data_IF_241878422456
#
_entry.id   IF_241878422456
#
_cell.length_a   1.000
_cell.length_b   1.000
_cell.length_c   1.000
_cell.angle_alpha   90.00
_cell.angle_beta   90.00
_cell.angle_gamma   90.00
#
_symmetry.space_group_name_H-M   'P 1'
#
loop_
_entity.id
_entity.type
_entity.pdbx_description
1 polymer ?
#
# COMPACT_ATOMS: atom_id res chain seq x y z
N UNK A 1 -31.96 4.31 -47.54
CA UNK A 1 -31.05 3.17 -47.12
C UNK A 1 -30.70 3.03 -46.05
N UNK A 2 -30.58 2.77 -44.93
CA UNK A 2 -31.11 1.11 -44.95
C UNK A 2 -30.05 0.14 -44.47
N UNK A 3 -29.75 -0.05 -43.32
CA UNK A 3 -29.18 -0.82 -43.33
C UNK A 3 -29.23 -1.41 -41.77
N UNK A 4 -29.63 -2.70 -41.10
CA UNK A 4 -29.32 -2.49 -40.10
C UNK A 4 -28.31 -3.85 -39.42
N UNK A 5 -27.93 -3.93 -38.37
CA UNK A 5 -26.91 -5.00 -37.78
C UNK A 5 -26.55 -4.89 -36.44
N UNK A 6 -27.37 -5.85 -35.94
CA UNK A 6 -27.04 -6.38 -34.52
C UNK A 6 -25.65 -7.70 -34.48
N UNK A 7 -24.99 -8.22 -33.76
CA UNK A 7 -23.98 -8.70 -33.57
C UNK A 7 -23.39 -8.78 -32.51
N UNK A 8 -24.09 -9.77 -31.24
CA UNK A 8 -23.17 -10.42 -30.00
C UNK A 8 -22.17 -11.64 -30.66
N UNK A 9 -21.51 -11.24 -29.59
CA UNK A 9 -20.13 -11.93 -30.20
C UNK A 9 -19.71 -12.43 -28.20
N UNK A 10 -20.33 -14.08 -28.70
CA UNK A 10 -20.24 -15.32 -27.58
C UNK A 10 -18.39 -15.49 -27.88
N UNK A 11 -17.59 -15.13 -26.68
CA UNK A 11 -16.30 -15.92 -26.65
C UNK A 11 -16.22 -17.41 -26.10
N UNK A 12 -16.27 -18.34 -26.48
CA UNK A 12 -16.04 -20.02 -26.04
C UNK A 12 -14.57 -20.32 -25.67
N UNK A 13 -13.96 -19.57 -24.89
CA UNK A 13 -12.79 -20.47 -24.69
C UNK A 13 -12.37 -21.84 -24.57
N UNK A 14 -11.84 -22.57 -25.39
CA UNK A 14 -11.59 -23.91 -25.67
C UNK A 14 -10.31 -24.37 -25.01
N UNK A 15 -9.61 -24.96 -23.84
CA UNK A 15 -8.94 -25.78 -23.06
C UNK A 15 -8.07 -26.65 -24.06
N UNK A 16 -7.30 -26.41 -24.39
CA UNK A 16 -6.54 -27.32 -25.89
C UNK A 16 -5.48 -27.92 -24.21
N UNK A 17 -5.89 -29.47 -24.06
CA UNK A 17 -4.66 -30.06 -23.78
C UNK A 17 -4.77 -31.54 -24.10
N UNK A 18 -3.53 -31.67 -24.17
CA UNK A 18 -3.23 -32.74 -25.47
C UNK A 18 -2.01 -33.22 -25.03
N UNK A 19 -1.89 -34.39 -24.32
CA UNK A 19 -1.80 -35.90 -24.91
C UNK A 19 0.21 -35.75 -24.06
N UNK A 20 0.74 -37.50 -23.94
CA UNK A 20 -0.21 -38.87 -23.91
C UNK A 20 1.34 -39.33 -23.41
N UNK A 21 0.93 -40.61 -22.88
CA UNK A 21 1.95 -41.62 -22.75
C UNK A 21 2.98 -42.33 -21.86
N UNK A 22 3.11 -42.91 -20.90
CA UNK A 22 2.18 -44.21 -21.13
C UNK A 22 3.34 -45.04 -19.96
N UNK A 23 3.04 -46.11 -19.21
CA UNK A 23 3.80 -46.75 -18.48
C UNK A 23 3.21 -47.40 -17.25
N UNK A 24 2.23 -48.64 -17.20
CA UNK A 24 2.14 -49.55 -16.35
C UNK A 24 3.25 -49.82 -15.02
N UNK A 25 2.06 -50.15 -14.31
CA UNK A 25 1.94 -51.03 -13.20
C UNK A 25 1.41 -51.13 -11.62
N UNK A 26 0.45 -51.78 -11.16
CA UNK A 26 0.00 -52.62 -9.63
C UNK A 26 -0.72 -52.00 -9.21
N UNK A 27 -1.80 -52.39 -8.66
CA UNK A 27 -2.59 -52.33 -8.06
C UNK A 27 -2.69 -52.36 -6.29
N UNK A 28 -4.00 -52.36 -5.26
CA UNK A 28 -4.28 -51.02 -5.03
C UNK A 28 -4.14 -51.11 -3.03
N UNK A 29 -3.93 -50.03 -2.89
CA UNK A 29 -4.61 -49.67 -1.25
C UNK A 29 -4.59 -47.87 -1.23
N UNK A 30 -5.39 -47.77 -0.02
CA UNK A 30 -5.90 -46.26 0.47
C UNK A 30 -5.47 -45.96 1.43
N UNK A 31 -4.53 -44.83 1.74
CA UNK A 31 -4.49 -43.48 2.87
C UNK A 31 -4.73 -42.25 2.37
N UNK A 32 -4.95 -41.75 3.59
CA UNK A 32 -5.85 -40.10 3.22
C UNK A 32 -4.37 -39.44 3.19
N UNK A 33 -3.86 -39.04 2.30
CA UNK A 33 -2.81 -38.10 2.14
C UNK A 33 -3.77 -37.06 1.56
N UNK A 34 -3.50 -36.01 2.55
CA UNK A 34 -3.96 -34.31 2.90
C UNK A 34 -3.71 -34.03 1.83
N UNK A 35 -4.57 -33.30 1.29
CA UNK A 35 -4.79 -32.28 0.50
C UNK A 35 -3.82 -31.28 0.30
N UNK A 36 -2.67 -31.30 -0.15
CA UNK A 36 -2.28 -30.19 -0.46
C UNK A 36 -3.18 -29.03 -0.79
N UNK A 37 -3.42 -28.13 -0.10
CA UNK A 37 -3.62 -26.75 -0.53
C UNK A 37 -2.53 -25.92 -0.77
N UNK A 38 -2.57 -26.42 -2.60
CA UNK A 38 -2.29 -25.03 -3.05
C UNK A 38 -2.17 -23.88 -3.15
N UNK A 39 -0.82 -23.48 -2.43
CA UNK A 39 -1.10 -21.72 -2.80
C UNK A 39 -1.83 -20.91 -3.60
N UNK A 40 -2.51 -20.44 -3.58
CA UNK A 40 -2.87 -19.36 -4.39
C UNK A 40 -1.61 -18.30 -4.20
N UNK A 41 -0.84 -17.75 -4.95
CA UNK A 41 0.07 -17.01 -5.02
C UNK A 41 -0.86 -15.58 -5.14
N UNK A 42 -1.33 -15.10 -3.91
CA UNK A 42 -1.87 -13.72 -3.62
C UNK A 42 -0.72 -12.98 -4.44
N UNK A 43 -0.56 -11.66 -4.40
CA UNK A 43 0.66 -10.89 -4.87
C UNK A 43 1.06 -10.53 -3.98
N UNK A 44 2.18 -11.14 -3.61
CA UNK A 44 3.46 -10.72 -2.17
C UNK A 44 4.07 -9.68 -3.48
N UNK A 45 3.41 -8.18 -3.50
CA UNK A 45 4.38 -7.19 -3.64
C UNK A 45 5.12 -6.95 -1.85
N UNK A 46 6.30 -7.32 -2.33
CA UNK A 46 6.61 -7.80 -1.05
C UNK A 46 6.41 -6.25 0.18
N UNK A 47 5.45 -6.40 1.10
CA UNK A 47 5.78 -5.22 2.17
C UNK A 47 6.55 -4.45 2.32
N UNK A 48 6.78 -3.49 1.48
CA UNK A 48 8.10 -2.50 1.96
C UNK A 48 7.90 -2.33 3.37
N UNK A 49 8.63 -1.70 3.83
CA UNK A 49 8.61 -1.58 5.73
C UNK A 49 8.09 -0.01 5.61
N UNK A 50 7.82 0.64 4.27
CA UNK A 50 7.16 1.40 3.93
C UNK A 50 5.33 1.96 4.53
N UNK A 51 5.41 1.02 3.32
CA UNK A 51 3.62 0.82 3.55
C UNK A 51 3.60 0.67 4.97
N UNK A 52 2.06 1.17 5.40
CA UNK A 52 1.35 1.97 6.27
C UNK A 52 0.69 3.32 6.51
N UNK A 53 -0.19 3.67 7.94
CA UNK A 53 -0.47 4.28 8.52
C UNK A 53 0.81 4.89 9.35
N UNK A 54 0.89 6.08 9.69
CA UNK A 54 2.30 6.70 10.22
C UNK A 54 1.56 8.10 10.98
N UNK A 55 2.07 8.15 12.14
CA UNK A 55 1.25 8.97 13.14
C UNK A 55 2.48 9.85 13.73
N UNK A 56 2.42 11.10 13.45
CA UNK A 56 3.28 12.10 14.06
C UNK A 56 2.66 12.97 14.63
N UNK A 57 3.83 13.98 15.32
CA UNK A 57 3.40 15.89 15.55
C UNK A 57 4.62 16.53 15.05
N UNK A 58 3.89 17.77 14.60
CA UNK A 58 4.67 18.46 14.35
C UNK A 58 4.18 20.20 14.44
N UNK A 59 4.45 20.75 15.04
CA UNK A 59 4.82 22.18 15.18
C UNK A 59 3.17 22.12 16.46
N UNK A 60 3.28 21.22 17.21
CA UNK A 60 2.24 20.85 18.08
C UNK A 60 0.97 20.44 17.61
N UNK A 61 0.95 20.23 16.24
CA UNK A 61 -0.37 19.53 15.30
C UNK A 61 -0.18 17.65 15.08
N UNK A 62 -1.07 17.23 15.44
CA UNK A 62 -1.08 15.68 14.67
C UNK A 62 -0.87 15.85 13.29
N UNK A 63 -0.02 14.84 12.83
CA UNK A 63 0.28 14.24 11.24
C UNK A 63 -0.24 12.95 10.84
N UNK A 64 -1.01 12.59 10.12
CA UNK A 64 -1.05 11.51 9.61
C UNK A 64 -0.59 11.46 8.29
N UNK A 65 0.38 10.44 7.72
CA UNK A 65 0.88 10.14 6.55
C UNK A 65 0.84 8.66 6.31
N UNK A 66 -0.09 8.57 5.39
CA UNK A 66 -0.73 7.28 4.65
C UNK A 66 0.26 6.71 3.19
N UNK A 67 0.91 5.76 3.40
CA UNK A 67 1.75 5.23 2.13
C UNK A 67 1.21 3.86 2.05
N UNK A 68 0.45 3.55 0.77
CA UNK A 68 -0.27 2.70 0.29
C UNK A 68 0.23 2.58 -1.29
N UNK A 69 0.74 1.14 -1.93
CA UNK A 69 0.29 0.99 -3.62
C UNK A 69 1.41 2.20 -4.19
N UNK A 70 2.60 2.83 -3.38
CA UNK A 70 3.58 3.64 -3.86
C UNK A 70 2.83 5.37 -3.62
N UNK A 71 1.73 5.38 -3.18
CA UNK A 71 0.81 6.47 -3.42
C UNK A 71 1.37 6.98 -1.65
N UNK A 72 0.66 8.36 -1.72
CA UNK A 72 0.78 8.51 -0.58
C UNK A 72 0.40 10.15 -0.25
N UNK A 73 -0.28 10.16 0.73
CA UNK A 73 -1.20 11.46 1.40
C UNK A 73 -1.08 11.52 3.10
N UNK A 74 -0.92 12.44 3.26
CA UNK A 74 -0.86 13.20 4.00
C UNK A 74 -2.07 14.63 5.09
N UNK A 75 -2.43 14.31 6.19
CA UNK A 75 -3.18 14.94 6.60
C UNK A 75 -2.62 15.60 8.13
N UNK A 76 -3.04 17.13 8.68
CA UNK A 76 -2.70 17.69 9.57
C UNK A 76 -3.85 18.26 10.55
N UNK A 77 -3.83 18.10 11.35
CA UNK A 77 -4.93 18.60 12.31
C UNK A 77 -5.41 20.23 11.93
N UNK A 78 -4.52 21.00 11.14
CA UNK A 78 -4.87 22.25 10.72
C UNK A 78 -5.55 22.05 9.54
N UNK A 79 -6.13 21.58 9.40
CA UNK A 79 -6.83 21.40 7.52
C UNK A 79 -6.16 21.20 6.66
N UNK A 80 -5.01 20.81 6.33
CA UNK A 80 -4.09 20.43 5.61
C UNK A 80 -3.55 18.92 5.33
N UNK A 81 -4.14 18.63 3.75
CA UNK A 81 -4.33 17.35 2.88
C UNK A 81 -3.07 17.97 2.12
N UNK A 82 -2.71 16.86 1.96
CA UNK A 82 -1.13 17.07 0.67
C UNK A 82 -1.45 15.56 0.16
N UNK A 83 -1.43 15.59 -0.79
CA UNK A 83 -1.26 13.94 -1.57
C UNK A 83 -0.27 14.15 -2.99
N UNK A 84 0.24 12.48 -3.03
CA UNK A 84 1.47 12.34 -3.90
C UNK A 84 1.76 11.15 -3.96
N UNK A 85 3.22 10.72 -3.96
CA UNK A 85 3.71 9.32 -4.02
C UNK A 85 5.23 9.37 -3.28
N UNK A 86 5.29 8.00 -2.74
CA UNK A 86 6.24 7.06 -1.82
C UNK A 86 6.73 6.48 -3.08
N UNK A 87 8.29 6.36 -2.86
CA UNK A 87 9.27 5.00 -3.74
C UNK A 87 10.34 5.41 -4.01
N UNK A 88 11.46 4.27 -4.71
CA UNK A 88 12.07 4.77 -5.22
C UNK A 88 13.03 5.70 -6.02
N UNK A 89 13.76 6.44 -5.30
CA UNK A 89 14.54 7.81 -6.62
C UNK A 89 16.26 7.82 -6.25
N UNK A 90 17.07 7.20 -7.14
CA UNK A 90 18.14 7.07 -7.29
C UNK A 90 19.08 6.00 -5.92
N UNK A 91 17.96 5.21 -5.95
CA UNK A 91 18.25 4.29 -4.33
C UNK A 91 17.81 5.05 -3.13
N UNK A 92 17.34 6.11 -3.27
CA UNK A 92 16.69 6.90 -1.90
C UNK A 92 15.48 6.40 -1.80
N UNK A 93 14.71 6.25 -0.53
CA UNK A 93 13.51 6.60 -0.27
C UNK A 93 12.68 7.77 -0.45
N UNK A 94 12.06 8.44 -1.55
CA UNK A 94 11.41 9.43 -1.44
C UNK A 94 9.95 9.71 -1.59
N UNK A 95 9.70 10.75 -0.81
CA UNK A 95 7.55 11.26 -0.81
C UNK A 95 8.04 12.73 -1.36
N UNK A 96 6.89 12.70 -2.41
CA UNK A 96 6.29 13.72 -3.51
C UNK A 96 5.33 13.78 -3.16
N UNK A 97 4.84 15.28 -2.47
CA UNK A 97 3.63 15.76 -2.11
C UNK A 97 3.12 16.97 -2.85
N UNK A 98 2.27 17.16 -2.87
CA UNK A 98 1.50 18.19 -3.41
C UNK A 98 0.36 18.80 -2.34
N UNK A 99 0.48 20.11 -1.83
CA UNK A 99 -0.39 20.43 -0.94
C UNK A 99 -0.89 22.12 -1.08
N UNK A 100 -2.31 22.49 -1.03
CA UNK A 100 -2.29 23.34 -1.07
C UNK A 100 -1.79 24.97 -0.96
N UNK A 101 -2.08 25.88 -1.66
CA UNK A 101 -0.84 26.88 -1.89
C UNK A 101 -0.59 27.15 -0.48
N UNK A 102 0.55 27.91 -0.45
CA UNK A 102 1.13 28.68 0.69
C UNK A 102 1.51 27.15 1.47
N UNK A 103 1.14 26.37 1.59
CA UNK A 103 1.47 24.62 2.43
C UNK A 103 2.94 24.24 2.11
N UNK A 104 4.13 24.42 1.74
CA UNK A 104 4.99 24.05 0.78
C UNK A 104 6.24 23.02 1.68
N UNK A 105 5.89 22.97 3.12
CA UNK A 105 6.79 22.39 4.10
C UNK A 105 6.81 21.00 4.20
N UNK A 106 5.91 20.24 3.39
CA UNK A 106 5.71 18.81 3.10
C UNK A 106 5.86 18.25 1.67
N UNK A 107 6.55 19.04 0.70
CA UNK A 107 6.23 18.73 -0.38
C UNK A 107 7.08 17.42 -0.86
N UNK A 108 8.48 17.33 -0.27
CA UNK A 108 9.76 16.96 -0.63
C UNK A 108 10.10 15.97 0.76
N UNK A 109 10.22 14.80 0.84
CA UNK A 109 10.57 14.28 2.03
C UNK A 109 11.51 13.06 1.87
N UNK A 110 12.65 13.11 2.21
CA UNK A 110 13.48 11.64 2.17
C UNK A 110 13.43 11.09 3.40
N UNK A 111 12.82 9.88 3.09
CA UNK A 111 12.98 8.54 4.47
C UNK A 111 14.25 8.58 4.83
N UNK A 112 15.20 8.97 6.17
CA UNK A 112 16.57 8.55 6.54
C UNK A 112 16.47 7.02 7.42
N UNK A 113 15.06 6.72 7.57
CA UNK A 113 14.91 5.14 8.35
C UNK A 113 13.59 4.97 8.27
N UNK A 114 13.51 3.52 8.12
CA UNK A 114 12.29 2.75 8.41
C UNK A 114 12.21 1.35 8.98
N UNK A 115 11.53 1.28 9.91
CA UNK A 115 11.37 -0.40 10.46
C UNK A 115 9.74 -0.75 10.86
N UNK A 116 9.39 -1.56 11.71
CA UNK A 116 8.26 -2.10 11.79
C UNK A 116 7.27 -0.98 12.43
N UNK A 117 7.13 0.13 13.39
CA UNK A 117 7.10 0.95 14.15
C UNK A 117 7.90 1.97 13.50
N UNK A 118 8.85 2.58 13.05
CA UNK A 118 9.33 3.44 13.31
C UNK A 118 9.47 3.74 11.37
N UNK A 119 9.04 5.53 11.52
CA UNK A 119 9.76 6.16 10.25
C UNK A 119 10.04 7.41 10.57
N UNK A 120 11.42 7.80 9.69
CA UNK A 120 11.78 8.98 9.89
C UNK A 120 11.90 9.70 8.52
N UNK A 121 11.45 10.85 8.61
CA UNK A 121 11.53 11.71 7.33
C UNK A 121 11.97 12.74 7.18
N UNK A 122 13.26 13.28 6.54
CA UNK A 122 13.45 14.57 6.59
C UNK A 122 12.87 15.53 5.16
N UNK A 123 11.80 16.27 5.69
CA UNK A 123 11.25 17.45 4.69
C UNK A 123 12.23 18.54 4.35
N UNK A 124 12.23 18.86 3.26
CA UNK A 124 12.92 20.12 2.80
C UNK A 124 11.82 21.20 2.72
N UNK A 125 12.68 22.13 4.00
CA UNK A 125 11.86 23.67 4.20
C UNK A 125 12.05 24.01 5.78
N UNK A 126 11.11 24.18 6.54
CA UNK A 126 11.06 24.55 7.55
C UNK A 126 11.23 23.51 8.46
N UNK A 127 10.47 22.66 7.93
CA UNK A 127 9.97 21.22 8.85
C UNK A 127 11.26 20.64 9.17
N UNK A 128 11.73 20.01 8.30
CA UNK A 128 12.99 19.43 8.92
C UNK A 128 12.61 17.83 9.12
N UNK A 129 13.06 17.70 10.08
CA UNK A 129 13.13 15.89 9.98
C UNK A 129 12.11 15.62 11.45
N UNK A 130 11.13 15.13 10.60
CA UNK A 130 9.95 14.49 11.18
C UNK A 130 9.87 12.75 11.70
N UNK A 131 9.53 12.59 13.10
CA UNK A 131 9.51 10.66 13.64
C UNK A 131 8.07 10.28 13.82
N UNK A 132 7.95 9.99 12.76
CA UNK A 132 6.58 8.97 12.86
C UNK A 132 6.75 7.77 13.34
N UNK A 133 5.09 7.31 14.25
CA UNK A 133 5.22 5.51 14.70
C UNK A 133 3.84 5.10 13.64
N UNK A 134 4.24 3.89 13.71
CA UNK A 134 3.16 3.04 12.95
C UNK A 134 1.85 2.94 13.32
N UNK A 135 0.46 3.32 12.78
CA UNK A 135 -0.61 2.67 13.55
C UNK A 135 -0.67 1.55 13.35
N UNK A 136 -1.02 0.85 14.33
CA UNK A 136 -1.65 -0.03 14.82
C UNK A 136 -2.75 0.21 14.66
N UNK A 137 -3.89 -0.11 13.86
CA UNK A 137 -5.66 0.31 13.92
C UNK A 137 -6.19 0.25 15.29
N UNK A 138 -5.77 -0.40 16.27
CA UNK A 138 -5.83 -0.65 17.58
C UNK A 138 -5.58 0.56 18.43
N UNK A 139 -4.45 0.98 17.90
CA UNK A 139 -3.70 2.30 18.83
C UNK A 139 -3.48 3.89 18.44
N UNK A 140 -4.54 4.45 18.99
CA UNK A 140 -4.15 6.50 18.98
C UNK A 140 -3.55 6.33 19.19
N UNK A 141 -2.55 7.65 19.02
CA UNK A 141 -1.20 8.42 19.49
C UNK A 141 -1.63 9.61 21.10
N UNK A 142 -1.27 8.58 21.77
CA UNK A 142 -1.25 9.73 23.38
C UNK A 142 -0.93 10.76 22.87
N UNK A 143 -1.96 11.87 23.21
CA UNK A 143 -2.04 13.12 23.01
C UNK A 143 -3.16 13.78 21.47
N UNK A 144 -4.09 12.65 21.32
CA UNK A 144 -5.03 13.22 20.42
C UNK A 144 -6.26 13.99 21.58
N UNK A 145 -6.18 15.10 21.57
CA UNK A 145 -7.06 15.55 22.45
C UNK A 145 -8.71 14.73 21.94
N UNK A 146 -9.05 14.07 22.65
CA UNK A 146 -10.42 12.83 22.73
C UNK A 146 -11.24 13.73 23.54
N UNK A 147 -10.98 15.14 24.23
CA UNK A 147 -11.99 16.25 24.61
C UNK A 147 -13.02 16.76 23.75
N UNK A 148 -14.17 16.09 23.67
CA UNK A 148 -14.98 16.97 22.86
C UNK A 148 -16.24 16.38 21.22
N UNK A 149 -16.04 15.03 21.84
CA UNK A 149 -17.10 14.52 21.50
C UNK A 149 -18.74 14.30 22.36
N UNK A 150 -18.86 15.56 23.00
CA UNK A 150 -20.19 15.54 23.80
C UNK A 150 -21.30 15.22 22.59
#
# INVERSE_FOLDING_TARGET
>A
MGLRGAGVVVGAVLLAGCGGGGGDSSSPSPEPSTASATASPSPSASATPLAGSWLGTAGGQAVVLMIEGGKASLYATGGTVCNGTAGEEAGMRMIHLTCPTGKKDRTTGMVDSVDAEKLVVTWTGSVGKETYTKADGSVLPSGVPTGGLG
#
